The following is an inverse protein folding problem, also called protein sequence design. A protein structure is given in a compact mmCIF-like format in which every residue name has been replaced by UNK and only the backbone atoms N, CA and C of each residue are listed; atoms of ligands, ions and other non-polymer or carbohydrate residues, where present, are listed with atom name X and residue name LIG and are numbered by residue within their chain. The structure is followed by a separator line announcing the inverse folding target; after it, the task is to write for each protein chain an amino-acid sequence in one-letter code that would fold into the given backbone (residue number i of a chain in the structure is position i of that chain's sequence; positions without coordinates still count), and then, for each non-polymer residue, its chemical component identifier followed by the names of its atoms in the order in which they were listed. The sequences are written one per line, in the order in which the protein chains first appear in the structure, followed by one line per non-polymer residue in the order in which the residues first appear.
data_IF_494961823752
#
_entry.id   IF_494961823752
#
_cell.length_a   1.000
_cell.length_b   1.000
_cell.length_c   1.000
_cell.angle_alpha   90.00
_cell.angle_beta   90.00
_cell.angle_gamma   90.00
#
_symmetry.space_group_name_H-M   'P 1'
#
loop_
_entity.id
_entity.type
_entity.pdbx_description
1 polymer ?
#
# COMPACT_ATOMS: atom_id res chain seq x y z
N UNK A 1 1.45 18.79 4.07
CA UNK A 1 0.26 18.47 3.37
C UNK A 1 -0.57 17.48 3.55
N UNK A 2 -1.67 17.39 3.32
CA UNK A 2 -2.81 16.82 4.39
C UNK A 2 -3.84 15.80 2.87
N UNK A 3 -2.91 15.18 2.26
CA UNK A 3 -3.62 14.84 1.28
C UNK A 3 -4.39 13.70 1.27
N UNK A 4 -4.43 13.17 2.35
CA UNK A 4 -5.36 11.73 2.91
C UNK A 4 -6.51 11.99 3.26
N UNK A 5 -6.77 13.75 3.76
CA UNK A 5 -8.05 13.99 4.63
C UNK A 5 -8.82 14.66 3.60
N UNK A 6 -8.56 15.01 2.05
CA UNK A 6 -9.33 15.59 1.20
C UNK A 6 -10.08 14.11 0.12
N UNK A 7 -11.13 14.42 0.39
CA UNK A 7 -11.67 13.53 -0.63
C UNK A 7 -10.94 13.28 -2.21
N UNK A 8 -10.61 12.57 -2.72
CA UNK A 8 -9.81 12.10 -4.17
C UNK A 8 -11.32 12.59 -5.08
N UNK A 9 -10.69 13.31 -5.73
CA UNK A 9 -11.18 14.11 -6.83
C UNK A 9 -10.92 14.03 -8.62
N UNK A 10 -11.54 13.85 -9.33
CA UNK A 10 -10.86 13.72 -11.03
C UNK A 10 -9.65 14.06 -11.22
N UNK A 11 -9.59 15.48 -10.88
CA UNK A 11 -7.97 15.97 -10.59
C UNK A 11 -7.02 15.36 -10.41
N UNK A 12 -7.07 14.68 -9.64
CA UNK A 12 -5.73 13.92 -8.63
C UNK A 12 -5.66 12.61 -9.90
N UNK A 13 -6.45 12.40 -10.82
CA UNK A 13 -6.10 11.23 -11.92
C UNK A 13 -5.22 11.47 -13.16
N UNK A 14 -5.71 13.20 -13.16
CA UNK A 14 -5.84 13.93 -14.65
C UNK A 14 -4.01 14.27 -14.57
N UNK A 15 -4.02 15.32 -12.70
CA UNK A 15 -2.51 15.47 -12.54
C UNK A 15 -1.30 14.21 -12.84
N UNK A 16 -1.65 12.82 -12.86
CA UNK A 16 -0.86 12.04 -12.96
C UNK A 16 -0.31 11.36 -11.51
N UNK A 17 -1.09 11.72 -10.91
CA UNK A 17 -0.82 11.47 -9.28
C UNK A 17 -1.79 10.19 -9.43
N UNK A 18 -1.08 9.57 -8.16
CA UNK A 18 -1.67 8.06 -7.81
C UNK A 18 -2.26 8.34 -6.28
N UNK A 19 -3.27 8.32 -5.83
CA UNK A 19 -3.78 8.61 -4.32
C UNK A 19 -3.53 7.29 -3.56
N UNK A 20 -3.02 6.28 -4.10
CA UNK A 20 -2.58 5.18 -3.09
C UNK A 20 -1.43 5.02 -2.79
N UNK A 21 -0.31 5.76 -3.79
CA UNK A 21 0.70 5.62 -3.69
C UNK A 21 1.81 6.82 -4.10
N UNK A 22 3.33 7.07 -3.25
CA UNK A 22 4.00 7.82 -3.57
C UNK A 22 5.51 7.63 -3.63
N UNK A 23 6.62 7.78 -4.53
CA UNK A 23 7.55 7.99 -4.84
C UNK A 23 8.42 8.74 -3.97
N UNK A 24 9.50 9.04 -3.18
CA UNK A 24 9.86 9.94 -2.95
C UNK A 24 11.25 9.40 -2.39
N UNK A 25 12.74 10.39 -3.13
CA UNK A 25 13.94 9.45 -3.05
C UNK A 25 14.54 9.55 -1.61
N UNK A 26 15.05 8.80 -1.30
CA UNK A 26 15.41 9.09 -0.10
C UNK A 26 15.13 8.84 1.05
N UNK A 27 13.35 8.11 1.14
CA UNK A 27 12.45 8.17 1.67
C UNK A 27 13.42 7.39 3.04
N UNK A 28 12.94 7.88 4.49
CA UNK A 28 13.81 6.73 5.66
C UNK A 28 12.19 6.01 6.19
N UNK A 29 11.39 5.99 5.82
CA UNK A 29 10.31 5.41 5.99
C UNK A 29 9.33 5.41 5.44
N UNK A 30 8.58 4.46 5.74
CA UNK A 30 7.15 3.97 4.59
C UNK A 30 5.99 4.43 5.91
N UNK A 31 5.05 4.99 5.47
CA UNK A 31 4.12 5.52 6.14
C UNK A 31 2.62 4.85 5.32
N UNK A 32 2.13 4.13 6.57
CA UNK A 32 1.23 2.93 6.12
C UNK A 32 -0.22 3.76 6.81
N UNK A 33 -1.08 4.04 5.72
CA UNK A 33 -2.51 4.63 6.26
C UNK A 33 -3.71 3.18 6.07
N UNK A 34 -3.54 2.68 7.25
CA UNK A 34 -4.09 1.23 7.60
C UNK A 34 -5.58 2.05 7.01
N UNK A 35 -6.71 0.83 6.78
CA UNK A 35 -7.77 0.95 6.75
C UNK A 35 -8.24 0.87 8.06
N UNK A 36 -8.70 0.65 9.37
CA UNK A 36 -8.60 1.25 10.71
C UNK A 36 -8.65 2.54 11.05
N UNK A 37 -8.18 3.22 10.05
CA UNK A 37 -7.48 4.36 10.27
C UNK A 37 -6.31 4.43 11.74
N UNK A 38 -5.69 3.83 11.80
CA UNK A 38 -4.23 3.77 12.61
C UNK A 38 -3.37 4.78 11.27
N UNK A 39 -2.46 5.28 11.67
CA UNK A 39 -1.09 5.49 10.51
C UNK A 39 0.02 5.17 11.41
N UNK A 40 0.55 4.70 10.60
CA UNK A 40 2.22 3.91 10.98
C UNK A 40 3.19 4.39 9.98
N UNK A 41 4.27 4.85 11.01
CA UNK A 41 5.55 5.16 10.34
C UNK A 41 6.74 4.36 10.51
N UNK A 42 7.04 3.49 9.35
CA UNK A 42 8.27 2.23 9.35
C UNK A 42 9.15 2.20 8.83
N UNK A 43 10.00 2.33 9.64
CA UNK A 43 11.69 2.77 8.98
C UNK A 43 11.93 2.17 8.13
N UNK A 44 12.50 2.43 6.86
CA UNK A 44 13.34 1.70 5.97
C UNK A 44 14.41 0.39 6.70
N UNK A 45 14.98 0.96 7.86
CA UNK A 45 16.03 0.09 8.03
C UNK A 45 15.69 -1.15 9.01
N UNK A 46 14.10 -1.23 9.02
CA UNK A 46 13.65 -2.45 9.52
C UNK A 46 13.05 -3.24 8.59
N UNK A 47 12.89 -2.65 7.68
CA UNK A 47 12.35 -3.73 6.37
C UNK A 47 13.04 -4.71 6.57
N UNK A 48 12.35 -5.96 6.17
CA UNK A 48 13.47 -7.83 6.31
C UNK A 48 12.76 -7.91 5.15
N UNK A 49 11.78 -7.87 4.42
CA UNK A 49 11.49 -8.41 2.69
C UNK A 49 9.79 -7.86 2.41
N UNK A 50 9.58 -8.29 1.37
CA UNK A 50 8.27 -8.34 0.84
C UNK A 50 8.23 -9.43 -0.12
N UNK A 51 6.77 -9.98 -0.12
CA UNK A 51 6.16 -10.86 -1.79
C UNK A 51 4.79 -10.51 -1.87
N UNK A 52 5.47 -10.91 -3.27
CA UNK A 52 3.77 -10.60 -3.93
C UNK A 52 3.54 -11.81 -4.78
N UNK A 53 2.18 -11.56 -4.87
CA UNK A 53 1.13 -12.82 -5.28
C UNK A 53 -0.13 -13.21 -5.24
N UNK A 54 -0.63 -14.08 -5.81
CA UNK A 54 -2.07 -13.84 -6.19
C UNK A 54 -3.07 -13.62 -5.35
N UNK A 55 -4.18 -13.06 -5.03
CA UNK A 55 -4.82 -13.04 -3.71
C UNK A 55 -5.39 -14.22 -3.81
N UNK A 56 -5.51 -15.29 -2.63
CA UNK A 56 -5.62 -16.17 -2.64
C UNK A 56 -7.20 -16.21 -2.45
N UNK A 57 -7.92 -15.79 -1.73
CA UNK A 57 -9.21 -14.71 -2.30
C UNK A 57 -10.27 -15.50 -3.40
N UNK A 58 -9.41 -15.31 -4.49
CA UNK A 58 -9.79 -15.09 -5.77
C UNK A 58 -10.43 -16.26 -6.30
N UNK A 59 -10.36 -17.50 -5.27
CA UNK A 59 -10.85 -18.81 -5.73
C UNK A 59 -12.28 -19.14 -5.33
N UNK A 60 -12.18 -18.16 -4.09
CA UNK A 60 -14.14 -17.82 -3.70
C UNK A 60 -14.84 -16.60 -4.18
N UNK A 61 -13.76 -15.53 -3.82
CA UNK A 61 -14.21 -14.64 -4.14
C UNK A 61 -13.81 -13.91 -5.65
N UNK A 62 -14.54 -13.95 -6.79
CA UNK A 62 -13.96 -13.90 -8.20
C UNK A 62 -13.53 -11.91 -8.37
N UNK A 63 -14.55 -11.30 -7.23
CA UNK A 63 -14.18 -9.99 -7.31
C UNK A 63 -13.39 -9.45 -6.64
N UNK A 64 -12.60 -9.96 -5.93
CA UNK A 64 -11.30 -10.02 -4.96
C UNK A 64 -10.49 -9.31 -5.45
N UNK A 65 -9.42 -8.50 -5.04
CA UNK A 65 -8.51 -8.20 -4.99
C UNK A 65 -7.53 -8.63 -5.94
N UNK A 66 -7.27 -8.79 -7.32
CA UNK A 66 -6.28 -9.71 -7.82
C UNK A 66 -4.93 -10.24 -7.27
N UNK A 67 -4.33 -9.18 -7.03
CA UNK A 67 -3.14 -9.12 -6.37
C UNK A 67 -2.74 -9.31 -4.55
N UNK A 68 -1.45 -9.79 -4.47
CA UNK A 68 -1.67 -9.75 -2.10
C UNK A 68 0.02 -9.59 -2.22
N UNK A 69 0.39 -7.96 -1.92
CA UNK A 69 1.48 -7.71 -1.42
C UNK A 69 2.03 -7.73 -0.05
N UNK A 70 3.01 -8.71 0.68
CA UNK A 70 3.38 -8.67 1.98
C UNK A 70 4.65 -8.16 2.16
N UNK A 71 4.62 -6.95 3.16
CA UNK A 71 5.82 -6.28 3.09
C UNK A 71 6.29 -6.88 5.00
N UNK A 72 6.89 -7.22 5.10
CA UNK A 72 7.70 -7.88 6.74
C UNK A 72 8.75 -6.69 6.73
N UNK A 73 8.02 -5.66 7.95
CA UNK A 73 9.66 -5.14 8.56
C UNK A 73 9.31 -5.94 10.19
N UNK A 74 10.58 -5.59 10.83
CA UNK A 74 10.90 -6.21 12.36
C UNK A 74 9.80 -6.18 13.16
N UNK A 75 8.90 -5.01 13.43
CA UNK A 75 7.65 -5.14 14.14
C UNK A 75 6.61 -5.06 13.94
N UNK A 76 6.07 -4.95 12.73
CA UNK A 76 4.94 -4.67 11.44
C UNK A 76 4.84 -5.51 10.09
N UNK A 77 3.76 -6.38 9.97
CA UNK A 77 3.50 -7.15 8.63
C UNK A 77 2.18 -6.30 7.88
N UNK A 78 2.91 -5.52 6.84
CA UNK A 78 1.45 -4.53 6.26
C UNK A 78 1.47 -5.36 4.94
N UNK A 79 0.16 -6.01 4.88
CA UNK A 79 -0.88 -6.31 3.69
C UNK A 79 -1.22 -5.83 2.52
N UNK A 80 -1.03 -5.90 1.75
CA UNK A 80 -1.74 -4.51 0.60
C UNK A 80 -2.03 -5.33 -0.59
N UNK A 81 -3.99 -4.98 -0.73
CA UNK A 81 -4.69 -5.95 -1.72
C UNK A 81 -4.62 -4.86 -2.51
N UNK A 82 -5.01 -5.44 -4.04
CA UNK A 82 -4.93 -4.43 -5.59
C UNK A 82 -4.82 -5.15 -6.43
N UNK A 83 -4.40 -4.61 -7.37
CA UNK A 83 -3.97 -4.53 -8.73
C UNK A 83 -2.86 -3.63 -9.14
N UNK A 84 -1.88 -3.98 -9.92
CA UNK A 84 -0.73 -3.30 -10.37
C UNK A 84 0.17 -3.09 -9.65
N UNK A 85 0.23 -4.47 -8.54
CA UNK A 85 1.33 -3.97 -7.21
C UNK A 85 2.73 -3.94 -7.75
N UNK A 86 3.05 -4.48 -9.09
CA UNK A 86 4.67 -4.52 -9.09
C UNK A 86 4.85 -2.76 -8.82
N UNK A 87 4.47 -1.47 -9.37
CA UNK A 87 4.88 -0.37 -9.44
C UNK A 87 5.12 -0.37 -7.63
N UNK A 88 4.28 -0.62 -6.93
CA UNK A 88 4.14 -0.01 -5.35
C UNK A 88 5.48 -1.11 -5.13
N UNK A 89 5.89 -2.05 -5.17
CA UNK A 89 6.78 -3.24 -4.93
C UNK A 89 8.08 -2.47 -5.59
N UNK A 90 8.41 -2.15 -6.71
CA UNK A 90 9.75 -1.09 -7.36
C UNK A 90 9.70 -0.12 -6.91
N UNK A 91 9.31 0.67 -6.19
CA UNK A 91 9.36 1.68 -5.29
C UNK A 91 10.07 1.60 -3.96
N UNK A 92 9.07 0.34 -3.31
CA UNK A 92 9.71 -0.18 -2.03
C UNK A 92 11.06 -1.13 -1.98
N UNK A 93 11.36 -1.50 -3.39
CA UNK A 93 12.46 -1.90 -3.78
C UNK A 93 13.87 -1.28 -3.66
N UNK A 94 13.20 0.36 -3.86
CA UNK A 94 13.72 1.33 -4.21
C UNK A 94 14.49 2.67 -2.92
N UNK A 95 13.64 1.71 -1.89
CA UNK A 95 13.47 2.45 -0.86
C UNK A 95 12.74 3.75 -0.64
N UNK A 96 12.24 3.92 -2.26
CA UNK A 96 11.56 5.47 -2.40
C UNK A 96 9.55 5.33 -2.11
N UNK A 97 9.31 4.05 -1.76
CA UNK A 97 7.62 4.49 -1.04
C UNK A 97 7.22 5.15 -0.30
N UNK A 98 6.97 6.02 -0.57
CA UNK A 98 6.79 7.10 0.62
C UNK A 98 5.41 6.72 1.35
N UNK A 99 4.12 6.17 1.02
CA UNK A 99 3.09 5.86 2.00
C UNK A 99 2.56 4.93 0.60
N UNK A 100 1.71 3.94 1.38
CA UNK A 100 0.44 3.25 0.82
C UNK A 100 -0.88 3.30 1.43
N UNK A 101 -1.73 3.76 1.13
CA UNK A 101 -3.48 3.88 1.24
C UNK A 101 -4.61 3.57 0.38
N UNK A 102 -5.63 2.84 0.82
CA UNK A 102 -6.29 2.06 -0.12
C UNK A 102 -7.10 3.66 -0.77
N UNK A 103 -8.37 3.14 -1.92
CA UNK A 103 -8.73 4.20 -2.63
C UNK A 103 -10.22 3.38 -2.65
N UNK A 104 -10.77 3.74 -2.79
CA UNK A 104 -12.57 3.30 -3.40
C UNK A 104 -12.44 2.99 -4.25
N UNK A 105 -13.30 1.32 -4.04
CA UNK A 105 -13.24 0.50 -5.61
C UNK A 105 -13.91 1.13 -6.64
N UNK A 106 -14.71 2.07 -6.59
CA UNK A 106 -14.73 2.40 -8.10
C UNK A 106 -13.97 3.47 -8.88
N UNK A 107 -12.80 3.14 -8.07
CA UNK A 107 -11.64 4.42 -9.04
C UNK A 107 -10.85 3.55 -9.29
N UNK A 108 -10.91 1.92 -9.52
CA UNK A 108 -10.08 0.55 -10.05
C UNK A 108 -9.89 0.66 -11.28
N UNK A 109 -10.73 1.32 -11.93
CA UNK A 109 -10.64 1.14 -13.75
C UNK A 109 -9.61 2.66 -13.95
N UNK A 110 -9.64 3.59 -13.39
CA UNK A 110 -9.16 4.63 -13.46
C UNK A 110 -7.66 4.58 -13.13
N UNK A 111 -7.03 3.64 -12.65
CA UNK A 111 -5.77 3.39 -11.98
C UNK A 111 -4.99 2.93 -12.51
N UNK A 112 -3.85 3.03 -12.72
CA UNK A 112 -2.85 1.71 -13.20
C UNK A 112 -2.44 0.90 -12.07
N UNK A 113 -2.68 1.74 -11.03
CA UNK A 113 -2.18 1.37 -9.36
C UNK A 113 -3.35 1.34 -8.74
N UNK A 114 -4.35 0.74 -8.27
CA UNK A 114 -5.26 0.92 -7.25
C UNK A 114 -4.90 -0.61 -5.86
N UNK A 115 -4.85 0.14 -4.78
CA UNK A 115 -4.65 -0.47 -3.55
C UNK A 115 -6.32 -0.25 -3.15
N UNK A 116 -6.55 -1.85 -2.71
CA UNK A 116 -8.20 -1.67 -2.60
C UNK A 116 -8.33 -1.98 -0.96
N UNK A 117 -7.01 -2.79 -0.27
CA UNK A 117 -7.04 -2.32 0.97
C UNK A 117 -5.70 -2.77 1.40
N UNK A 118 -5.51 -2.03 3.09
CA UNK A 118 -4.35 -2.12 3.35
C UNK A 118 -4.47 -2.27 4.78
N UNK A 119 -3.56 -3.38 4.99
CA UNK A 119 -3.98 -3.95 6.94
C UNK A 119 -2.51 -4.07 7.42
N UNK A 120 -2.49 -3.73 8.80
CA UNK A 120 -0.97 -4.52 9.69
C UNK A 120 -1.28 -4.97 10.42
N UNK A 121 -0.52 -5.63 11.02
CA UNK A 121 -0.59 -6.29 12.09
C UNK A 121 1.21 -6.39 12.94
N UNK A 122 1.03 -6.09 13.97
CA UNK A 122 1.63 -5.37 14.65
C UNK A 122 2.76 -6.95 15.10
N UNK A 123 3.99 -7.13 15.15
CA UNK A 123 4.24 -8.50 15.60
C UNK A 123 4.61 -8.19 17.03
N UNK A 124 4.50 -9.11 18.04
CA UNK A 124 4.20 -8.95 19.38
C UNK A 124 5.63 -9.98 19.73
N UNK A 125 6.55 -9.30 20.61
CA UNK A 125 7.97 -9.52 21.08
C UNK A 125 7.58 -10.55 22.20
N UNK A 126 7.95 -12.13 22.00
CA UNK A 126 7.73 -12.93 23.20
C UNK A 126 9.15 -12.42 24.04
N UNK A 127 8.82 -11.98 25.08
CA UNK A 127 9.49 -11.70 26.75
C UNK A 127 9.30 -13.20 27.19
#
# INVERSE_FOLDING_TARGET
MNINKRPLTESDFRSGHNPCFTSDINSAALKVYADDGHNYLLPYAQLLSAESFSNPALEQEPDAPPEKLVIHFAQAEVVVLGSGLDSVEHELQQYELNFVKSAPRRFAGLLNTHIAAVTITLTKENV
#
